data_IF_107941778077
#
_entry.id   IF_107941778077
#
_cell.length_a   1.000
_cell.length_b   1.000
_cell.length_c   1.000
_cell.angle_alpha   90.00
_cell.angle_beta   90.00
_cell.angle_gamma   90.00
#
_symmetry.space_group_name_H-M   'P 1'
#
loop_
_entity.id
_entity.type
_entity.pdbx_description
1 polymer ?
#
# COMPACT_ATOMS: atom_id res chain seq x y z
N UNK A 1 -5.36 11.05 -8.87
CA UNK A 1 -3.86 11.03 -9.20
C UNK A 1 -3.64 10.58 -10.36
N UNK A 2 -2.94 11.33 -11.63
CA UNK A 2 -2.97 10.92 -13.05
C UNK A 2 -1.88 10.55 -13.24
N UNK A 3 -0.31 10.30 -12.28
CA UNK A 3 0.94 9.54 -12.82
C UNK A 3 0.47 8.13 -12.36
N UNK A 4 -0.38 7.81 -11.36
CA UNK A 4 -0.69 6.32 -10.94
C UNK A 4 -1.00 5.67 -12.56
N UNK A 5 -2.43 6.75 -12.99
CA UNK A 5 -3.13 5.97 -14.25
C UNK A 5 -2.21 5.76 -14.96
N UNK A 6 -1.20 6.47 -15.21
CA UNK A 6 -0.11 6.66 -16.51
C UNK A 6 0.73 5.30 -16.54
N UNK A 7 0.62 4.78 -15.58
CA UNK A 7 1.55 3.35 -15.17
C UNK A 7 0.75 1.86 -15.75
N UNK A 8 -0.63 2.00 -15.77
CA UNK A 8 -1.27 1.23 -16.10
C UNK A 8 -1.59 0.77 -17.88
N UNK A 9 -1.31 -0.45 -17.86
CA UNK A 9 -1.23 -0.91 -19.35
C UNK A 9 -2.68 -0.38 -20.47
N UNK A 10 -3.26 -0.63 -19.77
CA UNK A 10 -4.93 -0.45 -20.09
C UNK A 10 -5.36 1.38 -20.31
N UNK A 11 -4.52 2.58 -19.48
CA UNK A 11 -4.59 3.43 -19.38
C UNK A 11 -4.27 4.40 -20.89
N UNK A 12 -5.08 5.42 -21.36
CA UNK A 12 -5.10 6.36 -22.51
C UNK A 12 -3.59 6.46 -22.55
N UNK A 13 -3.07 6.86 -21.60
CA UNK A 13 -1.90 7.44 -21.29
C UNK A 13 -0.65 6.43 -20.82
N UNK A 14 -0.40 5.36 -20.35
CA UNK A 14 0.33 4.51 -20.36
C UNK A 14 1.98 4.84 -20.89
N UNK A 15 3.03 5.11 -19.82
CA UNK A 15 4.11 5.45 -19.89
C UNK A 15 4.39 6.99 -20.73
N UNK A 16 3.07 7.60 -20.72
CA UNK A 16 3.17 9.05 -21.31
C UNK A 16 4.51 9.96 -20.13
N UNK A 17 5.39 10.46 -20.43
CA UNK A 17 6.32 11.15 -19.40
C UNK A 17 5.96 12.58 -19.06
N UNK A 18 5.10 13.15 -19.98
CA UNK A 18 4.36 14.68 -19.16
C UNK A 18 3.23 13.94 -17.63
N UNK A 19 3.23 12.88 -17.77
CA UNK A 19 1.95 12.31 -16.30
C UNK A 19 2.76 11.72 -15.84
N UNK A 20 4.25 10.95 -15.76
CA UNK A 20 4.85 10.30 -14.88
C UNK A 20 6.20 12.01 -14.17
N UNK A 21 6.26 12.94 -15.15
CA UNK A 21 7.08 13.77 -14.58
C UNK A 21 6.81 14.55 -12.84
N UNK A 22 5.95 15.17 -12.37
CA UNK A 22 5.61 15.20 -11.22
C UNK A 22 5.84 14.02 -10.81
N UNK A 23 6.05 12.39 -10.28
CA UNK A 23 6.44 11.53 -9.80
C UNK A 23 8.07 11.13 -9.92
N UNK A 24 9.05 11.53 -10.80
CA UNK A 24 10.19 11.77 -11.18
C UNK A 24 10.94 12.12 -10.19
N UNK A 25 10.39 13.76 -10.37
CA UNK A 25 10.92 14.97 -9.53
C UNK A 25 11.13 14.89 -7.90
N UNK A 26 9.99 14.24 -7.50
CA UNK A 26 9.81 13.81 -6.01
C UNK A 26 10.96 12.67 -5.99
N UNK A 27 11.18 11.77 -6.40
CA UNK A 27 11.94 10.58 -6.00
C UNK A 27 13.63 10.60 -6.31
N UNK A 28 14.01 11.72 -6.73
CA UNK A 28 15.38 11.66 -7.38
C UNK A 28 16.16 10.36 -8.19
N UNK A 29 14.87 10.58 -9.34
CA UNK A 29 15.21 9.52 -10.23
C UNK A 29 15.54 10.50 -11.83
N UNK A 30 16.64 9.79 -12.32
CA UNK A 30 17.37 10.49 -13.50
C UNK A 30 15.92 10.67 -14.75
N UNK A 31 15.62 11.76 -14.96
CA UNK A 31 14.65 11.89 -15.83
C UNK A 31 15.06 11.47 -17.12
N UNK A 32 16.34 11.53 -17.69
CA UNK A 32 16.90 11.53 -19.13
C UNK A 32 16.87 9.82 -18.98
N UNK A 33 17.25 9.42 -18.20
CA UNK A 33 17.23 7.85 -18.19
C UNK A 33 16.17 7.44 -18.68
N UNK A 34 14.87 7.45 -17.22
CA UNK A 34 14.12 7.11 -17.94
C UNK A 34 13.07 7.72 -18.98
N UNK A 35 13.08 8.40 -19.32
CA UNK A 35 12.77 8.57 -20.95
C UNK A 35 13.40 7.88 -21.80
N UNK A 36 14.52 7.71 -21.64
CA UNK A 36 14.83 6.85 -22.88
C UNK A 36 14.91 4.99 -22.23
N UNK A 37 14.17 4.82 -21.62
CA UNK A 37 13.76 3.45 -20.99
C UNK A 37 12.74 3.22 -21.38
N UNK A 38 11.62 4.55 -21.16
CA UNK A 38 10.10 5.03 -21.56
C UNK A 38 10.14 4.05 -22.96
N UNK A 39 11.01 4.57 -23.50
CA UNK A 39 10.99 4.84 -25.08
C UNK A 39 11.20 3.59 -25.24
N UNK A 40 12.34 2.65 -25.22
CA UNK A 40 12.39 1.11 -25.22
C UNK A 40 11.92 0.43 -24.70
N UNK A 41 11.11 0.65 -23.03
CA UNK A 41 9.66 0.01 -22.98
C UNK A 41 8.86 -0.51 -23.73
N UNK A 42 8.49 0.90 -24.48
CA UNK A 42 7.04 0.65 -25.33
C UNK A 42 7.56 -0.05 -26.34
N UNK A 43 8.30 0.24 -27.06
CA UNK A 43 9.27 -0.67 -27.95
C UNK A 43 8.86 -2.78 -27.61
N UNK A 44 9.89 -2.78 -26.64
CA UNK A 44 9.73 -4.22 -25.98
C UNK A 44 8.31 -4.82 -25.58
N UNK A 45 7.72 -3.96 -25.40
CA UNK A 45 5.92 -4.12 -24.69
C UNK A 45 5.08 -4.13 -25.54
N UNK A 46 5.54 -3.52 -27.07
CA UNK A 46 4.43 -3.28 -27.74
C UNK A 46 3.40 -4.31 -29.27
N UNK A 47 4.16 -5.71 -28.67
CA UNK A 47 3.25 -6.80 -29.46
C UNK A 47 3.09 -7.68 -28.31
N UNK A 48 2.83 -7.45 -26.77
CA UNK A 48 2.99 -8.69 -25.99
C UNK A 48 1.13 -8.06 -24.86
N UNK A 49 0.39 -8.84 -24.78
CA UNK A 49 -0.98 -8.74 -24.09
C UNK A 49 -0.52 -8.74 -22.23
N UNK A 50 -0.81 -7.29 -21.90
CA UNK A 50 -0.86 -7.14 -20.62
C UNK A 50 -1.84 -6.53 -20.06
N UNK A 51 -2.35 -7.56 -19.12
CA UNK A 51 -3.78 -7.05 -18.09
C UNK A 51 -3.52 -5.99 -16.96
N UNK A 52 -2.46 -6.30 -16.69
CA UNK A 52 -2.23 -5.70 -14.79
C UNK A 52 -0.61 -5.11 -14.94
N UNK A 53 -0.24 -4.19 -13.84
CA UNK A 53 1.05 -3.54 -13.74
C UNK A 53 2.38 -4.66 -13.63
N UNK A 54 1.53 -5.72 -12.87
CA UNK A 54 2.27 -7.43 -12.45
C UNK A 54 3.18 -7.95 -13.85
N UNK A 55 2.09 -7.60 -15.05
CA UNK A 55 2.85 -8.67 -15.87
C UNK A 55 3.92 -7.72 -16.64
N UNK A 56 3.42 -6.10 -16.58
CA UNK A 56 4.82 -5.57 -16.97
C UNK A 56 6.11 -4.96 -16.54
N UNK A 57 5.47 -5.57 -14.92
CA UNK A 57 6.60 -5.83 -13.98
C UNK A 57 7.83 -7.30 -14.18
N UNK A 58 7.41 -8.16 -14.37
CA UNK A 58 7.36 -9.35 -14.28
C UNK A 58 8.04 -9.23 -15.83
N UNK A 59 7.43 -8.97 -16.75
CA UNK A 59 8.35 -8.57 -18.31
C UNK A 59 9.43 -8.12 -18.13
N UNK A 60 9.24 -6.48 -17.33
CA UNK A 60 10.47 -6.10 -17.33
C UNK A 60 12.03 -6.48 -16.73
N UNK A 61 11.32 -7.85 -15.44
CA UNK A 61 12.46 -7.53 -14.56
C UNK A 61 13.29 -8.39 -15.27
N UNK A 62 12.35 -9.56 -16.64
CA UNK A 62 14.13 -10.43 -16.76
C UNK A 62 15.01 -9.54 -17.68
N UNK A 63 14.86 -8.14 -18.22
CA UNK A 63 15.50 -6.77 -18.41
C UNK A 63 16.08 -5.71 -17.51
N UNK A 64 16.01 -6.82 -16.32
CA UNK A 64 16.53 -5.78 -15.09
C UNK A 64 17.53 -4.59 -15.24
N UNK A 65 18.57 -5.19 -16.06
CA UNK A 65 19.62 -4.41 -16.34
C UNK A 65 19.67 -3.47 -17.30
N UNK A 66 18.67 -3.68 -18.27
CA UNK A 66 18.32 -2.21 -19.08
C UNK A 66 17.10 -1.45 -18.65
N UNK A 67 16.92 -1.66 -17.74
CA UNK A 67 15.21 -0.55 -17.23
C UNK A 67 15.33 -0.41 -15.48
N UNK A 68 16.48 0.03 -15.36
CA UNK A 68 16.79 0.14 -13.40
C UNK A 68 15.72 1.77 -13.01
N UNK A 69 15.67 2.36 -13.70
CA UNK A 69 15.24 3.19 -12.97
C UNK A 69 13.59 3.30 -13.61
N UNK A 70 13.09 2.47 -14.74
CA UNK A 70 11.38 2.20 -14.55
C UNK A 70 10.89 0.95 -13.89
N UNK A 71 12.10 0.50 -13.38
CA UNK A 71 11.13 -0.33 -12.67
C UNK A 71 11.65 0.14 -11.24
N UNK A 72 11.94 0.93 -10.43
CA UNK A 72 11.85 1.74 -9.45
C UNK A 72 11.33 3.14 -9.21
N UNK A 73 10.33 2.90 -10.27
CA UNK A 73 9.45 4.17 -10.73
C UNK A 73 8.13 3.20 -10.67
N UNK A 74 8.16 1.96 -10.93
CA UNK A 74 7.10 0.93 -11.11
C UNK A 74 7.21 0.56 -9.18
N UNK A 75 7.88 0.33 -9.15
CA UNK A 75 7.87 -0.27 -7.60
C UNK A 75 7.12 1.32 -6.61
N UNK A 76 7.87 2.02 -6.55
CA UNK A 76 7.40 3.36 -6.15
C UNK A 76 5.46 3.64 -6.61
N UNK A 77 5.67 3.62 -7.61
CA UNK A 77 3.96 3.37 -7.89
C UNK A 77 2.99 2.46 -7.27
N UNK A 78 3.23 1.06 -7.46
CA UNK A 78 2.49 0.07 -6.23
C UNK A 78 3.11 0.41 -4.73
N UNK A 79 4.15 1.16 -4.45
CA UNK A 79 3.89 1.29 -2.73
C UNK A 79 2.77 2.40 -2.55
N UNK A 80 2.76 3.21 -3.56
CA UNK A 80 1.84 4.31 -3.42
C UNK A 80 0.55 3.35 -3.00
N UNK A 81 0.13 3.12 -3.89
CA UNK A 81 -0.48 2.47 -4.45
C UNK A 81 -1.35 1.44 -2.98
N UNK A 82 -0.72 0.98 -3.02
CA UNK A 82 -0.95 -0.18 -2.07
C UNK A 82 -0.98 0.58 -0.57
N UNK A 83 -0.15 1.81 0.07
CA UNK A 83 -0.16 2.50 0.51
C UNK A 83 -1.43 3.51 1.15
N UNK A 84 -1.92 3.33 -0.33
CA UNK A 84 -3.23 4.74 -0.21
C UNK A 84 -4.82 3.47 0.43
N UNK A 85 -4.32 2.32 -0.10
CA UNK A 85 -5.62 0.91 0.08
C UNK A 85 -4.90 0.79 1.43
N UNK A 86 -4.57 1.08 1.86
CA UNK A 86 -4.18 0.56 3.42
C UNK A 86 -4.84 1.59 4.16
N UNK A 87 -4.17 2.70 3.83
CA UNK A 87 -4.73 4.17 5.04
C UNK A 87 -6.39 3.79 4.73
N UNK A 88 -7.04 3.70 3.51
CA UNK A 88 -8.79 3.76 3.18
C UNK A 88 -9.01 2.75 4.09
N UNK A 89 -8.31 1.29 4.08
CA UNK A 89 -8.78 0.44 5.14
C UNK A 89 -8.81 1.01 6.33
N UNK A 90 -7.77 1.52 6.90
CA UNK A 90 -7.56 1.86 8.45
C UNK A 90 -8.90 2.96 8.98
N UNK A 91 -8.51 3.99 8.04
CA UNK A 91 -9.78 5.01 7.83
C UNK A 91 -11.16 4.50 8.16
N UNK A 92 -11.88 3.29 7.41
CA UNK A 92 -13.02 3.17 7.41
C UNK A 92 -13.39 1.75 8.74
N UNK A 93 -12.17 1.38 8.99
CA UNK A 93 -11.96 0.60 10.22
C UNK A 93 -11.84 1.24 11.53
N UNK A 94 -11.58 2.95 11.41
CA UNK A 94 -11.67 3.21 12.49
C UNK A 94 -12.86 4.15 12.45
N UNK A 95 -13.54 4.23 11.59
CA UNK A 95 -14.92 5.37 11.35
C UNK A 95 -15.85 3.78 12.35
N UNK A 96 -15.53 2.58 12.36
CA UNK A 96 -16.73 1.67 12.79
C UNK A 96 -16.18 1.96 14.40
N UNK A 97 -14.74 2.00 14.92
CA UNK A 97 -14.56 1.75 15.95
C UNK A 97 -14.78 2.94 16.61
N UNK A 98 -14.62 4.15 16.13
CA UNK A 98 -14.83 5.54 16.48
C UNK A 98 -16.27 6.03 16.29
N UNK A 99 -17.03 5.22 17.34
CA UNK A 99 -19.02 5.98 17.05
C UNK A 99 -18.96 7.52 18.07
N UNK A 100 -19.75 7.92 17.79
CA UNK A 100 -20.47 9.16 18.49
C UNK A 100 -20.74 8.95 19.65
N UNK A 101 -21.62 7.78 20.09
CA UNK A 101 -21.32 7.37 21.68
C UNK A 101 -20.09 7.42 21.84
N UNK A 102 -19.14 6.54 21.62
CA UNK A 102 -17.47 5.86 21.93
C UNK A 102 -16.53 7.05 22.00
N UNK A 103 -17.22 8.02 21.63
CA UNK A 103 -16.22 9.83 21.09
C UNK A 103 -15.09 9.80 22.65
N UNK A 104 -15.58 9.36 23.97
CA UNK A 104 -14.68 9.64 25.39
C UNK A 104 -13.69 8.69 25.36
N UNK A 105 -13.33 7.61 24.70
CA UNK A 105 -12.42 6.80 24.91
C UNK A 105 -10.96 7.64 24.83
N UNK A 106 -9.77 6.87 25.40
CA UNK A 106 -8.73 7.00 25.24
C UNK A 106 -8.01 6.69 24.02
N UNK A 107 -7.26 7.98 23.53
CA UNK A 107 -6.47 7.39 22.27
C UNK A 107 -5.36 6.61 22.57
N UNK A 108 -5.09 5.45 23.43
CA UNK A 108 -4.21 4.36 23.45
C UNK A 108 -5.32 3.49 23.57
N UNK A 109 -5.96 3.68 24.26
CA UNK A 109 -7.57 2.20 23.69
C UNK A 109 -7.93 2.57 22.22
N UNK A 110 -8.36 3.67 21.79
CA UNK A 110 -8.65 3.55 20.30
C UNK A 110 -7.54 2.99 19.55
N UNK A 111 -6.27 2.85 19.54
CA UNK A 111 -5.28 2.61 19.00
C UNK A 111 -5.48 1.03 19.00
N UNK A 112 -5.72 0.68 19.96
CA UNK A 112 -5.45 -0.92 20.60
C UNK A 112 -7.15 -1.40 19.86
N UNK A 113 -7.67 -0.87 20.09
CA UNK A 113 -9.15 -1.64 18.83
C UNK A 113 -8.82 -1.50 17.73
N UNK A 114 -8.20 -0.16 17.32
CA UNK A 114 -8.11 -0.06 15.72
C UNK A 114 -6.88 -1.30 15.25
N UNK A 115 -6.00 -1.44 15.64
CA UNK A 115 -5.07 -2.60 15.51
C UNK A 115 -5.91 -3.75 15.56
N UNK A 116 -5.99 -4.11 16.47
CA UNK A 116 -7.51 -5.62 16.24
C UNK A 116 -8.57 -5.69 15.41
N UNK A 117 -9.16 -4.39 14.68
CA UNK A 117 -9.86 -4.09 13.66
C UNK A 117 -9.75 -4.28 12.60
N UNK A 118 -8.13 -3.87 11.76
CA UNK A 118 -7.41 -3.67 11.10
C UNK A 118 -7.20 -5.41 10.80
N UNK A 119 -6.37 -6.23 11.20
CA UNK A 119 -5.42 -7.25 11.67
C UNK A 119 -6.81 -8.50 12.12
N UNK A 120 -8.03 -8.35 11.85
CA UNK A 120 -8.93 -9.41 12.32
C UNK A 120 -8.63 -10.54 12.31
N UNK A 121 -8.08 -10.72 11.19
CA UNK A 121 -7.59 -12.49 10.61
C UNK A 121 -7.11 -12.72 11.80
N UNK A 122 -6.09 -12.40 12.10
CA UNK A 122 -4.52 -12.35 12.85
C UNK A 122 -5.26 -12.33 14.36
N UNK A 123 -6.20 -11.36 14.87
CA UNK A 123 -6.98 -11.50 16.29
C UNK A 123 -8.03 -12.51 16.63
N UNK A 124 -8.38 -13.05 15.19
CA UNK A 124 -9.16 -14.20 15.48
C UNK A 124 -8.60 -15.04 15.50
N UNK A 125 -7.28 -15.45 15.23
CA UNK A 125 -6.53 -17.11 15.19
C UNK A 125 -5.88 -16.88 16.62
N UNK A 126 -6.03 -16.13 17.43
CA UNK A 126 -5.13 -15.66 18.40
C UNK A 126 -6.01 -16.69 19.31
N UNK A 127 -5.36 -17.45 20.12
CA UNK A 127 -5.82 -18.60 21.48
C UNK A 127 -6.16 -17.46 22.50
N UNK A 128 -7.70 -17.03 22.69
CA UNK A 128 -8.17 -16.24 23.80
C UNK A 128 -7.88 -16.66 25.14
N UNK A 129 -7.54 -18.31 25.70
CA UNK A 129 -7.44 -18.75 26.77
C UNK A 129 -6.10 -18.00 27.04
N UNK A 130 -4.60 -17.89 26.27
CA UNK A 130 -3.80 -17.69 26.71
C UNK A 130 -3.89 -16.44 26.83
N UNK A 131 -4.62 -15.08 25.79
CA UNK A 131 -4.64 -13.78 26.63
C UNK A 131 -5.25 -13.64 27.66
N UNK A 132 -6.18 -14.32 28.25
CA UNK A 132 -7.13 -14.31 29.50
C UNK A 132 -6.10 -14.75 30.60
N UNK A 133 -5.64 -15.51 30.58
CA UNK A 133 -4.24 -16.05 31.40
C UNK A 133 -3.52 -14.85 31.60
N UNK A 134 -2.69 -14.57 30.94
CA UNK A 134 -1.77 -13.84 30.66
C UNK A 134 -2.02 -12.58 31.38
N UNK A 135 -3.52 -11.79 30.85
CA UNK A 135 -4.00 -10.79 31.50
C UNK A 135 -4.46 -10.99 33.20
N UNK A 136 -4.54 -12.40 32.96
CA UNK A 136 -4.89 -12.42 34.92
C UNK A 136 -3.96 -12.40 35.95
N UNK A 137 -2.54 -13.37 34.72
CA UNK A 137 -1.20 -13.27 35.32
C UNK A 137 -0.80 -11.72 35.87
N UNK A 138 -0.98 -10.86 34.72
CA UNK A 138 -0.25 -9.62 35.14
C UNK A 138 -1.17 -8.52 35.51
N UNK A 139 -2.40 -8.45 35.69
CA UNK A 139 -3.25 -7.12 35.84
C UNK A 139 -3.50 -7.90 37.74
N UNK A 140 -3.48 -9.04 38.35
CA UNK A 140 -3.59 -9.40 39.08
C UNK A 140 -4.90 -9.05 39.73
N UNK A 141 -5.35 -8.57 39.30
CA UNK A 141 -7.44 -8.20 39.02
C UNK A 141 -8.23 -8.48 38.48
N UNK A 142 -9.44 -9.65 38.99
CA UNK A 142 -10.81 -10.25 37.97
C UNK A 142 -11.41 -9.18 37.17
N UNK A 143 -11.15 -7.62 37.44
CA UNK A 143 -12.26 -6.57 37.22
C UNK A 143 -11.68 -6.24 35.89
N UNK A 144 -11.92 -5.71 34.79
CA UNK A 144 -11.01 -4.78 34.13
C UNK A 144 -11.86 -3.75 34.23
N UNK A 145 -11.11 -2.34 34.25
CA UNK A 145 -11.42 -1.20 34.36
C UNK A 145 -11.98 -0.51 33.49
N UNK A 146 -12.61 -0.62 32.67
CA UNK A 146 -13.13 0.32 31.28
C UNK A 146 -12.70 1.66 31.42
N UNK A 147 -12.12 2.46 31.91
CA UNK A 147 -11.50 3.37 31.58
C UNK A 147 -11.62 4.05 30.15
#
# INVERSE_FOLDING_TARGET
MKGFSACSPKSKNFFDFATINPMLVNNKISEEDVQIELMQAKIVLRNQHMEDIHDVIDKLSSLKEAFPELLRLLDIALTIAVSSAACERSFSSLKRTKTYLRSTMSQLRLNNLAILSIESDIASSLPLEVVVDRFAYQHKNRRICLL
#
